data_IF_541325011463
#
_entry.id   IF_541325011463
#
_cell.length_a   1.000
_cell.length_b   1.000
_cell.length_c   1.000
_cell.angle_alpha   90.00
_cell.angle_beta   90.00
_cell.angle_gamma   90.00
#
_symmetry.space_group_name_H-M   'P 1'
#
loop_
_entity.id
_entity.type
_entity.pdbx_description
1 polymer ?
#
# COMPACT_ATOMS: atom_id res chain seq x y z
N UNK A 1 2.67 109.62 -5.53
CA UNK A 1 2.98 110.25 -6.71
C UNK A 1 4.45 109.78 -6.54
N UNK A 2 4.99 109.16 -7.92
CA UNK A 2 6.28 108.90 -8.03
C UNK A 2 7.51 108.53 -7.50
N UNK A 3 7.97 107.70 -7.43
CA UNK A 3 8.81 106.71 -8.52
C UNK A 3 9.69 105.47 -7.70
N UNK A 4 10.44 104.10 -7.94
CA UNK A 4 10.92 103.88 -8.99
C UNK A 4 11.13 102.24 -8.81
N UNK A 5 11.39 101.61 -10.26
CA UNK A 5 11.99 100.32 -10.53
C UNK A 5 12.47 99.75 -9.32
N UNK A 6 12.60 98.64 -9.45
CA UNK A 6 13.89 97.83 -9.18
C UNK A 6 13.36 96.39 -9.87
N UNK A 7 13.92 96.00 -11.32
CA UNK A 7 14.03 94.57 -12.04
C UNK A 7 14.95 93.80 -10.92
N UNK A 8 14.20 92.13 -10.86
CA UNK A 8 14.64 91.25 -10.60
C UNK A 8 14.66 90.50 -11.92
N UNK A 9 15.60 90.07 -12.82
CA UNK A 9 15.55 89.39 -14.10
C UNK A 9 15.79 87.71 -13.42
N UNK A 10 14.58 86.75 -13.88
CA UNK A 10 14.49 85.97 -13.45
C UNK A 10 14.79 84.99 -15.51
N UNK A 11 15.75 84.54 -15.44
CA UNK A 11 16.69 83.98 -16.67
C UNK A 11 15.90 82.14 -16.81
N UNK A 12 15.16 82.08 -17.57
CA UNK A 12 14.36 80.72 -17.11
C UNK A 12 15.85 80.36 -18.76
N UNK A 13 16.51 79.40 -18.28
CA UNK A 13 17.33 78.28 -19.03
C UNK A 13 16.67 77.21 -19.48
N UNK A 14 15.57 77.99 -20.75
CA UNK A 14 15.15 76.89 -21.15
C UNK A 14 16.23 75.81 -21.96
N UNK A 15 16.27 74.39 -21.67
CA UNK A 15 17.02 73.37 -22.27
C UNK A 15 17.00 73.32 -23.59
N UNK A 16 17.48 72.98 -24.79
CA UNK A 16 17.50 73.57 -26.18
C UNK A 16 16.50 72.14 -26.65
N UNK A 17 15.71 71.76 -27.53
CA UNK A 17 14.96 70.79 -27.70
C UNK A 17 16.11 69.74 -28.27
N UNK A 18 16.36 68.54 -27.82
CA UNK A 18 16.90 67.65 -28.91
C UNK A 18 16.33 67.36 -29.58
N UNK A 19 16.74 67.46 -31.05
CA UNK A 19 16.62 66.87 -31.93
C UNK A 19 16.57 65.52 -32.33
N UNK A 20 15.31 64.85 -32.22
CA UNK A 20 15.09 63.61 -32.37
C UNK A 20 15.60 63.49 -33.87
N UNK A 21 17.05 62.66 -33.97
CA UNK A 21 17.35 62.18 -35.20
C UNK A 21 16.54 61.05 -35.39
N UNK A 22 15.43 60.83 -36.72
CA UNK A 22 14.51 59.40 -37.04
C UNK A 22 15.64 58.30 -37.27
N UNK A 23 15.08 57.47 -36.79
CA UNK A 23 15.39 55.90 -36.84
C UNK A 23 15.39 55.74 -38.61
N UNK A 24 16.43 54.90 -39.05
CA UNK A 24 16.67 54.11 -40.17
C UNK A 24 16.00 53.37 -39.93
N UNK A 25 15.11 52.97 -41.47
CA UNK A 25 14.28 51.62 -41.35
C UNK A 25 15.24 50.78 -41.56
N UNK A 26 16.33 50.56 -41.74
CA UNK A 26 17.58 49.63 -41.53
C UNK A 26 17.56 49.31 -39.90
N UNK A 27 17.76 50.17 -38.96
CA UNK A 27 18.13 50.16 -37.68
C UNK A 27 16.43 49.51 -36.79
N UNK A 28 15.50 49.81 -37.64
CA UNK A 28 14.00 49.44 -36.83
C UNK A 28 13.93 47.96 -37.53
N UNK A 29 14.23 47.64 -38.70
CA UNK A 29 14.56 46.09 -39.14
C UNK A 29 15.36 44.96 -38.31
N UNK A 30 16.74 45.72 -37.97
CA UNK A 30 17.53 44.71 -37.31
C UNK A 30 17.27 45.24 -35.91
N UNK A 31 17.25 45.98 -35.06
CA UNK A 31 16.13 46.06 -33.54
C UNK A 31 15.11 44.81 -33.68
N UNK A 32 14.08 44.93 -34.41
CA UNK A 32 12.71 43.76 -33.96
C UNK A 32 13.38 42.70 -34.87
N UNK A 33 14.33 42.19 -35.67
CA UNK A 33 14.86 41.36 -36.01
C UNK A 33 16.18 40.29 -34.81
N UNK A 34 16.73 41.39 -33.99
CA UNK A 34 17.16 40.82 -33.08
C UNK A 34 16.45 40.72 -31.43
N UNK A 35 15.49 41.85 -31.55
CA UNK A 35 14.41 41.22 -30.29
C UNK A 35 13.36 40.33 -30.64
N UNK A 36 12.91 39.31 -31.85
CA UNK A 36 12.82 38.54 -32.12
C UNK A 36 13.63 36.90 -31.92
N UNK A 37 14.55 37.35 -31.92
CA UNK A 37 15.88 36.34 -32.03
C UNK A 37 15.93 36.16 -30.50
N UNK A 38 15.78 37.06 -29.58
CA UNK A 38 15.97 37.33 -28.17
C UNK A 38 15.31 36.69 -27.32
N UNK A 39 13.89 36.79 -27.58
CA UNK A 39 12.65 36.08 -27.33
C UNK A 39 12.36 35.25 -27.53
N UNK A 40 12.83 34.71 -28.72
CA UNK A 40 12.81 33.08 -29.06
C UNK A 40 13.78 32.38 -28.14
N UNK A 41 14.98 32.96 -28.45
CA UNK A 41 16.15 32.05 -26.99
C UNK A 41 15.34 32.23 -25.78
N UNK A 42 14.96 33.32 -24.82
CA UNK A 42 14.53 32.63 -23.65
C UNK A 42 13.18 32.49 -23.51
N UNK A 43 12.26 32.30 -24.79
CA UNK A 43 10.71 31.38 -24.50
C UNK A 43 11.53 29.81 -24.74
N UNK A 44 12.57 29.42 -25.28
CA UNK A 44 13.18 28.06 -25.50
C UNK A 44 13.96 27.40 -23.91
N UNK A 45 14.55 28.76 -23.18
CA UNK A 45 14.59 28.13 -22.24
C UNK A 45 13.84 28.03 -21.00
N UNK A 46 12.84 29.08 -21.15
CA UNK A 46 11.88 28.87 -20.18
C UNK A 46 11.02 28.05 -20.37
N UNK A 47 10.58 27.32 -21.36
CA UNK A 47 10.05 26.01 -21.56
C UNK A 47 10.49 24.45 -21.52
N UNK A 48 12.20 24.64 -21.68
CA UNK A 48 13.30 23.29 -21.41
C UNK A 48 13.41 23.31 -19.57
N UNK A 49 13.24 25.12 -19.12
CA UNK A 49 13.22 25.04 -17.90
C UNK A 49 11.88 24.31 -16.99
N UNK A 50 10.46 24.22 -17.69
CA UNK A 50 9.46 24.16 -16.67
C UNK A 50 9.08 22.73 -16.98
N UNK A 51 9.68 22.32 -18.49
CA UNK A 51 9.87 20.68 -18.79
C UNK A 51 10.72 19.73 -17.34
N UNK A 52 12.27 20.87 -17.76
CA UNK A 52 12.69 19.84 -16.40
C UNK A 52 12.06 19.55 -15.00
N UNK A 53 11.63 20.49 -15.12
CA UNK A 53 11.05 20.62 -13.27
C UNK A 53 9.89 20.20 -13.53
N UNK A 54 9.17 20.01 -14.13
CA UNK A 54 7.56 19.44 -13.83
C UNK A 54 8.61 17.43 -13.89
N UNK A 55 9.26 17.09 -15.04
CA UNK A 55 9.76 16.28 -14.97
C UNK A 55 10.31 15.68 -13.55
N UNK A 56 11.00 16.28 -13.14
CA UNK A 56 12.06 16.61 -11.55
C UNK A 56 11.23 16.05 -10.54
N UNK A 57 9.86 17.03 -10.52
CA UNK A 57 8.96 16.85 -9.86
C UNK A 57 7.78 15.34 -9.66
N UNK A 58 7.34 14.97 -11.52
CA UNK A 58 6.82 13.95 -11.44
C UNK A 58 7.69 13.01 -11.18
N UNK A 59 9.14 12.59 -11.16
CA UNK A 59 9.92 11.57 -10.49
C UNK A 59 9.58 11.96 -9.11
N UNK A 60 9.75 12.95 -8.20
CA UNK A 60 10.24 12.59 -6.88
C UNK A 60 8.84 12.49 -6.39
N UNK A 61 7.56 12.52 -6.69
CA UNK A 61 6.09 12.25 -6.05
C UNK A 61 6.05 10.52 -6.48
N UNK A 62 6.74 10.03 -7.99
CA UNK A 62 6.84 8.35 -7.98
C UNK A 62 7.70 8.13 -7.01
N UNK A 63 8.87 8.52 -6.78
CA UNK A 63 9.59 8.13 -4.96
C UNK A 63 9.23 8.28 -3.89
N UNK A 64 8.27 9.52 -3.63
CA UNK A 64 7.85 9.43 -2.47
C UNK A 64 6.55 8.15 -1.91
N UNK A 65 5.77 8.15 -3.21
CA UNK A 65 4.61 6.88 -3.14
C UNK A 65 5.48 5.56 -3.40
N UNK A 66 6.57 5.00 -3.88
CA UNK A 66 7.43 3.95 -3.56
C UNK A 66 7.98 3.74 -1.72
N UNK A 67 8.50 4.96 -1.92
CA UNK A 67 8.93 4.46 -0.17
C UNK A 67 7.45 4.78 0.74
N UNK A 68 6.53 5.25 0.75
CA UNK A 68 5.53 4.83 0.85
C UNK A 68 5.05 3.34 1.25
N UNK A 69 4.84 2.74 0.16
CA UNK A 69 4.52 1.38 -0.35
C UNK A 69 5.52 0.66 0.57
N UNK A 70 6.98 0.73 0.59
CA UNK A 70 7.76 0.36 1.85
C UNK A 70 7.78 0.24 2.60
N UNK A 71 7.51 1.38 3.56
CA UNK A 71 6.94 1.86 4.52
C UNK A 71 5.65 1.09 5.31
N UNK A 72 5.13 1.07 4.55
CA UNK A 72 3.41 -0.13 4.81
C UNK A 72 3.20 -1.49 4.76
N UNK A 73 3.71 -1.84 3.58
CA UNK A 73 4.43 -3.28 3.30
C UNK A 73 5.12 -4.47 4.09
N UNK A 74 5.99 -3.30 4.11
CA UNK A 74 7.68 -4.01 4.60
C UNK A 74 6.99 -4.56 6.53
N UNK A 75 6.76 -3.43 7.57
CA UNK A 75 6.75 -3.81 8.85
C UNK A 75 5.39 -5.17 8.69
N UNK A 76 4.13 -5.07 8.04
CA UNK A 76 2.96 -5.90 8.07
C UNK A 76 3.38 -7.30 7.32
N UNK A 77 4.29 -6.95 6.55
CA UNK A 77 4.65 -8.59 6.03
C UNK A 77 6.17 -9.17 6.77
N UNK A 78 6.37 -8.52 7.49
CA UNK A 78 7.33 -8.90 8.83
C UNK A 78 6.79 -9.60 9.82
N UNK A 79 5.81 -8.81 10.43
CA UNK A 79 4.66 -9.10 11.64
C UNK A 79 4.23 -10.60 11.10
N UNK A 80 3.98 -10.74 9.94
CA UNK A 80 2.80 -11.72 9.61
C UNK A 80 3.44 -13.54 10.52
N UNK A 81 2.33 -13.93 10.37
CA UNK A 81 2.50 -15.18 11.23
C UNK A 81 3.00 -15.22 12.62
N UNK A 82 3.26 -14.12 12.76
CA UNK A 82 3.67 -14.28 14.40
C UNK A 82 2.34 -14.86 15.47
N UNK A 83 2.14 -15.91 15.77
CA UNK A 83 1.24 -16.02 16.37
C UNK A 83 1.54 -16.23 18.11
N UNK A 84 1.69 -15.38 18.25
CA UNK A 84 2.49 -15.25 19.64
C UNK A 84 3.44 -16.23 20.11
N UNK A 85 3.31 -16.78 21.67
CA UNK A 85 4.04 -18.23 22.02
C UNK A 85 3.56 -19.32 21.77
N UNK A 86 2.32 -19.18 21.13
CA UNK A 86 2.06 -20.34 20.29
C UNK A 86 3.27 -20.93 19.08
N UNK A 87 3.55 -19.83 18.01
CA UNK A 87 4.34 -20.37 16.93
C UNK A 87 5.81 -20.02 17.78
N UNK A 88 6.21 -19.38 18.49
CA UNK A 88 7.33 -19.64 19.72
C UNK A 88 7.77 -20.86 19.93
N UNK A 89 6.84 -21.49 20.62
CA UNK A 89 6.57 -22.95 21.11
C UNK A 89 6.51 -24.08 20.02
N UNK A 90 6.26 -23.83 18.60
CA UNK A 90 5.97 -24.82 17.66
C UNK A 90 4.59 -25.61 18.05
N UNK A 91 4.21 -24.77 18.34
CA UNK A 91 2.57 -25.66 18.70
C UNK A 91 1.69 -25.54 17.35
N UNK A 92 1.03 -26.93 16.62
CA UNK A 92 0.05 -27.20 15.82
C UNK A 92 -0.98 -26.43 16.13
N UNK A 93 -1.22 -25.02 15.42
CA UNK A 93 -2.09 -24.00 15.44
C UNK A 93 -3.45 -24.79 15.38
N UNK A 94 -3.56 -25.69 13.86
CA UNK A 94 -4.48 -25.94 13.57
C UNK A 94 -5.30 -27.49 14.67
N UNK A 95 -4.39 -27.71 15.48
CA UNK A 95 -4.98 -28.60 16.88
C UNK A 95 -5.04 -27.63 18.14
N UNK A 96 -4.11 -26.76 18.41
CA UNK A 96 -4.30 -26.49 19.86
C UNK A 96 -4.88 -24.91 19.79
N UNK A 97 -5.30 -24.59 18.75
CA UNK A 97 -6.35 -23.12 18.55
C UNK A 97 -7.56 -23.73 18.15
N UNK A 98 -8.57 -23.58 19.14
CA UNK A 98 -9.98 -23.18 18.71
C UNK A 98 -10.51 -22.53 17.71
N UNK A 99 -10.86 -22.88 16.68
CA UNK A 99 -11.70 -21.21 16.23
C UNK A 99 -13.05 -21.24 16.30
N UNK A 100 -13.10 -20.33 17.34
CA UNK A 100 -14.61 -20.38 17.32
C UNK A 100 -15.38 -19.27 16.47
N UNK A 101 -14.60 -19.16 15.50
CA UNK A 101 -15.43 -18.02 14.77
C UNK A 101 -16.58 -18.63 14.02
N UNK A 102 -17.60 -18.47 13.09
CA UNK A 102 -18.50 -18.68 11.80
C UNK A 102 -17.62 -19.25 10.72
N UNK A 103 -17.69 -20.05 10.24
CA UNK A 103 -17.09 -20.44 8.54
C UNK A 103 -15.49 -20.03 8.92
N UNK A 104 -15.20 -20.06 7.46
CA UNK A 104 -13.44 -20.30 7.40
C UNK A 104 -12.80 -19.11 7.40
N UNK A 105 -11.42 -19.11 7.76
CA UNK A 105 -10.65 -17.92 7.94
C UNK A 105 -10.10 -17.25 6.15
N UNK A 106 -9.99 -16.48 5.51
CA UNK A 106 -9.45 -16.25 4.50
C UNK A 106 -8.22 -17.23 4.07
N UNK A 107 -7.22 -17.08 5.05
CA UNK A 107 -5.63 -17.75 5.07
C UNK A 107 -5.68 -18.44 6.42
N UNK A 108 -5.49 -19.67 6.18
CA UNK A 108 -5.38 -21.15 7.57
C UNK A 108 -4.91 -20.39 8.73
N UNK A 109 -4.60 -19.82 9.55
CA UNK A 109 -4.14 -20.05 10.83
C UNK A 109 -2.69 -20.88 11.16
N UNK A 110 -2.32 -22.26 9.95
CA UNK A 110 -1.15 -22.62 9.88
C UNK A 110 -0.37 -21.84 9.04
N UNK A 111 -1.02 -20.73 7.92
CA UNK A 111 -0.44 -19.94 7.28
C UNK A 111 -0.30 -18.22 7.17
N UNK A 112 1.15 -17.93 6.98
CA UNK A 112 1.24 -16.58 7.84
C UNK A 112 0.64 -15.84 6.62
N UNK A 113 0.56 -15.98 5.81
CA UNK A 113 0.25 -15.28 4.12
C UNK A 113 -0.48 -16.30 3.37
N UNK A 114 -0.93 -15.65 2.47
CA UNK A 114 -1.79 -16.41 1.27
C UNK A 114 -1.50 -15.46 0.32
N UNK A 115 -0.82 -15.61 -1.24
CA UNK A 115 -0.89 -14.80 -2.34
C UNK A 115 -1.50 -15.48 -3.29
N UNK A 116 -2.24 -14.60 -4.28
CA UNK A 116 -2.59 -14.76 -5.97
C UNK A 116 -2.05 -13.83 -6.72
N UNK A 117 -1.22 -14.56 -7.80
CA UNK A 117 -0.75 -14.27 -8.70
C UNK A 117 -1.95 -14.17 -9.89
N UNK A 118 -1.70 -12.82 -10.55
CA UNK A 118 -2.26 -12.58 -11.74
C UNK A 118 -1.93 -13.85 -12.96
N UNK A 119 -2.65 -14.23 -13.75
CA UNK A 119 -2.32 -14.65 -15.03
C UNK A 119 -1.12 -14.46 -15.97
N UNK A 120 -0.31 -15.21 -16.07
CA UNK A 120 1.21 -14.38 -17.39
C UNK A 120 1.39 -13.15 -16.51
N UNK A 121 1.77 -13.09 -15.33
CA UNK A 121 2.50 -12.17 -14.82
C UNK A 121 4.02 -12.36 -13.98
N UNK A 122 4.25 -13.88 -14.20
CA UNK A 122 5.19 -14.75 -13.68
C UNK A 122 6.83 -14.32 -13.66
N UNK A 123 7.53 -14.86 -13.40
CA UNK A 123 8.88 -14.40 -14.36
C UNK A 123 8.94 -15.25 -14.97
N UNK A 124 9.40 -14.73 -16.33
CA UNK A 124 9.78 -15.08 -18.20
C UNK A 124 8.34 -14.67 -18.72
N UNK A 125 7.06 -14.08 -18.42
CA UNK A 125 6.20 -13.48 -18.76
C UNK A 125 6.24 -11.82 -19.03
N UNK A 126 5.99 -11.55 -20.32
CA UNK A 126 5.41 -9.98 -20.98
C UNK A 126 3.96 -9.46 -20.12
N UNK A 127 4.33 -8.22 -19.34
CA UNK A 127 2.97 -7.28 -19.01
C UNK A 127 2.96 -6.39 -20.03
N UNK A 128 2.09 -6.60 -20.92
CA UNK A 128 1.50 -4.99 -20.89
C UNK A 128 0.50 -4.43 -20.43
N UNK A 129 0.95 -2.99 -19.57
CA UNK A 129 -0.16 -2.05 -18.87
C UNK A 129 -1.47 -1.67 -20.01
N UNK A 130 -2.18 -1.85 -19.80
CA UNK A 130 -3.61 -1.38 -20.68
C UNK A 130 -3.43 0.01 -20.57
N UNK A 131 -4.51 0.68 -21.49
CA UNK A 131 -4.33 2.00 -21.69
C UNK A 131 -5.28 2.83 -20.76
N UNK A 132 -6.39 1.92 -20.40
CA UNK A 132 -7.80 2.10 -19.53
C UNK A 132 -7.66 0.77 -18.26
N UNK A 133 -7.59 1.00 -17.12
CA UNK A 133 -7.76 0.27 -15.79
C UNK A 133 -8.93 -0.62 -16.19
N UNK A 134 -8.76 -1.77 -15.63
CA UNK A 134 -9.92 -3.26 -15.38
C UNK A 134 -9.75 -3.58 -14.00
N UNK A 135 -10.94 -3.79 -13.35
CA UNK A 135 -10.59 -4.41 -11.90
C UNK A 135 -11.96 -6.15 -12.60
N UNK A 136 -11.08 -6.70 -13.23
CA UNK A 136 -12.30 -8.19 -13.42
C UNK A 136 -12.80 -9.09 -12.43
N UNK A 137 -14.20 -9.39 -12.40
CA UNK A 137 -14.94 -10.19 -11.26
C UNK A 137 -14.37 -11.43 -11.24
N UNK A 138 -14.03 -12.21 -12.33
CA UNK A 138 -13.86 -12.94 -12.52
C UNK A 138 -12.28 -13.99 -12.87
N UNK A 139 -11.81 -14.58 -12.69
CA UNK A 139 -11.18 -16.03 -13.77
C UNK A 139 -9.08 -16.01 -13.64
N UNK A 140 -8.96 -14.37 -13.16
CA UNK A 140 -7.49 -14.50 -13.32
C UNK A 140 -6.34 -14.63 -12.18
N UNK A 141 -6.87 -15.18 -10.89
CA UNK A 141 -6.16 -15.12 -10.04
C UNK A 141 -5.91 -16.59 -9.46
N UNK A 142 -4.86 -17.03 -9.26
CA UNK A 142 -4.61 -18.26 -9.15
C UNK A 142 -3.94 -18.46 -8.05
N UNK A 143 -3.79 -19.30 -6.69
CA UNK A 143 -2.78 -19.78 -5.68
C UNK A 143 -2.92 -21.27 -5.28
N UNK A 144 -1.31 -21.10 -5.33
CA UNK A 144 -0.85 -22.76 -5.16
C UNK A 144 -1.16 -23.23 -6.62
N UNK A 145 -0.35 -24.94 -6.61
CA UNK A 145 -0.80 -25.52 -7.96
C UNK A 145 -1.95 -26.18 -8.15
N UNK A 146 -2.63 -26.58 -7.08
CA UNK A 146 -4.15 -26.79 -7.23
C UNK A 146 -5.10 -25.82 -7.25
N UNK A 147 -4.29 -24.51 -7.59
CA UNK A 147 -5.73 -23.15 -8.19
C UNK A 147 -6.37 -22.48 -7.43
N UNK A 148 -6.21 -22.30 -6.22
CA UNK A 148 -7.88 -21.62 -5.50
C UNK A 148 -7.96 -20.05 -5.66
N UNK A 149 -8.76 -19.64 -5.72
CA UNK A 149 -9.58 -18.60 -6.76
C UNK A 149 -9.25 -17.78 -5.29
N UNK A 150 -9.41 -16.33 -5.95
CA UNK A 150 -9.46 -15.14 -5.20
C UNK A 150 -10.82 -15.25 -4.09
N UNK A 151 -10.65 -14.84 -3.15
CA UNK A 151 -11.55 -14.17 -2.12
C UNK A 151 -12.92 -13.35 -2.78
N UNK A 152 -13.94 -13.88 -2.94
CA UNK A 152 -15.19 -13.14 -3.39
C UNK A 152 -15.36 -11.81 -3.22
N UNK A 153 -15.02 -11.59 -1.96
CA UNK A 153 -14.87 -10.08 -1.34
C UNK A 153 -14.08 -9.19 -2.20
N UNK A 154 -12.71 -9.72 -2.58
CA UNK A 154 -11.95 -8.77 -3.52
C UNK A 154 -12.08 -8.83 -5.07
N UNK A 155 -13.28 -9.96 -5.43
CA UNK A 155 -13.47 -9.75 -7.07
C UNK A 155 -14.00 -8.28 -7.45
N UNK A 156 -13.56 -8.08 -8.50
CA UNK A 156 -13.80 -6.63 -9.11
C UNK A 156 -13.33 -5.54 -8.58
N UNK A 157 -12.33 -5.74 -7.03
CA UNK A 157 -11.29 -4.67 -6.66
C UNK A 157 -10.37 -4.42 -7.35
N UNK A 158 -9.67 -5.76 -7.64
CA UNK A 158 -8.59 -5.78 -8.08
C UNK A 158 -7.77 -5.63 -9.35
N UNK A 159 -6.94 -4.43 -10.15
CA UNK A 159 -6.77 -4.31 -10.91
C UNK A 159 -6.08 -5.28 -11.71
N UNK A 160 -5.95 -5.11 -12.93
CA UNK A 160 -5.63 -6.45 -13.83
C UNK A 160 -4.06 -6.22 -13.91
N UNK A 161 -3.21 -7.33 -13.90
CA UNK A 161 -1.71 -7.68 -13.97
C UNK A 161 -0.92 -7.48 -12.38
N UNK A 162 -1.88 -7.36 -11.43
CA UNK A 162 -1.17 -7.27 -10.19
C UNK A 162 -1.44 -8.35 -9.11
N UNK A 163 -1.00 -8.99 -8.38
CA UNK A 163 -0.66 -9.84 -7.38
C UNK A 163 -1.92 -9.43 -6.13
N UNK A 164 -2.42 -9.90 -5.66
CA UNK A 164 -2.61 -9.78 -3.84
C UNK A 164 -2.39 -10.87 -3.27
N UNK A 165 -2.03 -10.41 -1.97
CA UNK A 165 -1.36 -11.08 -0.68
C UNK A 165 -2.14 -10.93 0.64
N UNK A 166 -2.89 -11.73 1.28
CA UNK A 166 -3.58 -11.48 2.51
C UNK A 166 -2.67 -11.66 3.68
N UNK A 167 -2.38 -11.50 4.56
CA UNK A 167 -1.21 -11.23 5.80
C UNK A 167 -1.95 -11.43 6.90
N UNK A 168 -1.57 -12.72 7.67
CA UNK A 168 -2.43 -12.69 9.08
C UNK A 168 -1.25 -12.23 9.75
N UNK A 169 -1.77 -11.21 11.04
CA UNK A 169 -0.84 -10.56 11.78
C UNK A 169 -1.64 -11.11 13.55
N UNK A 170 -0.80 -11.02 14.83
CA UNK A 170 -1.34 -10.85 16.16
C UNK A 170 -0.78 -9.50 16.45
N UNK A 171 -1.60 -8.73 17.08
CA UNK A 171 -1.38 -7.81 17.73
C UNK A 171 -1.42 -7.67 19.14
N UNK A 172 -0.21 -8.10 20.08
CA UNK A 172 -0.68 -7.99 21.90
C UNK A 172 -1.52 -7.26 22.20
N UNK A 173 -2.23 -7.38 23.42
CA UNK A 173 -3.16 -6.52 24.14
C UNK A 173 -1.80 -5.95 25.50
N UNK A 174 -1.92 -5.25 25.76
CA UNK A 174 -0.96 -4.95 26.98
C UNK A 174 -1.33 -5.06 28.43
N UNK A 175 -2.86 -4.61 27.66
CA UNK A 175 -3.77 -5.47 29.49
C UNK A 175 -3.80 -6.41 30.31
N UNK A 176 -3.69 -6.72 31.25
CA UNK A 176 -3.67 -7.78 32.03
C UNK A 176 -5.21 -8.65 32.14
N UNK A 177 -5.78 -9.49 32.30
CA UNK A 177 -6.50 -10.83 32.88
C UNK A 177 -6.99 -10.21 34.00
N UNK A 178 -8.02 -10.56 34.36
CA UNK A 178 -8.10 -10.48 36.00
C UNK A 178 -8.16 -12.23 36.45
N UNK A 179 -7.78 -11.90 37.61
CA UNK A 179 -7.35 -13.17 38.25
C UNK A 179 -8.91 -14.17 38.81
N UNK A 180 -10.05 -13.33 38.39
CA UNK A 180 -11.34 -13.85 38.76
C UNK A 180 -12.06 -13.51 37.28
N UNK A 181 -11.86 -15.03 36.53
CA UNK A 181 -12.73 -14.99 35.22
C UNK A 181 -13.82 -15.89 35.44
N UNK A 182 -14.83 -16.44 34.90
CA UNK A 182 -16.06 -17.29 34.71
C UNK A 182 -15.61 -18.45 33.85
N UNK A 183 -15.17 -19.35 34.15
CA UNK A 183 -15.33 -20.87 33.64
C UNK A 183 -16.50 -20.93 33.03
N UNK A 184 -16.18 -21.22 31.58
CA UNK A 184 -17.41 -21.83 30.63
C UNK A 184 -18.67 -20.22 30.68
N UNK A 185 -17.67 -19.44 30.77
CA UNK A 185 -18.18 -17.80 30.61
C UNK A 185 -18.45 -17.64 29.02
N UNK A 186 -18.70 -16.26 28.42
CA UNK A 186 -18.81 -15.70 26.95
C UNK A 186 -18.15 -14.67 27.80
N UNK A 187 -17.37 -14.31 28.48
CA UNK A 187 -16.14 -12.59 28.27
C UNK A 187 -14.65 -13.40 29.19
N UNK A 188 -13.91 -12.34 28.82
CA UNK A 188 -12.53 -12.87 29.39
C UNK A 188 -12.74 -11.09 30.31
N UNK A 189 -12.65 -10.68 31.45
CA UNK A 189 -12.40 -9.89 32.50
C UNK A 189 -11.10 -9.23 32.41
N UNK A 190 -10.42 -8.14 32.11
CA UNK A 190 -9.57 -7.38 31.73
C UNK A 190 -9.63 -6.45 33.36
N UNK A 191 -8.32 -6.05 33.29
CA UNK A 191 -7.65 -4.93 34.65
C UNK A 191 -8.37 -3.78 34.38
N UNK A 192 -8.22 -3.21 32.60
CA UNK A 192 -8.89 -1.98 32.25
C UNK A 192 -9.55 -2.21 30.88
N UNK A 193 -9.59 -1.15 30.28
CA UNK A 193 -9.99 -1.03 28.76
C UNK A 193 -9.35 -1.76 27.67
N UNK A 194 -10.17 -2.46 26.92
CA UNK A 194 -9.31 -3.18 25.78
C UNK A 194 -8.64 -2.55 25.00
N UNK A 195 -8.50 -1.26 24.55
CA UNK A 195 -8.91 -0.97 23.52
C UNK A 195 -9.00 -1.43 22.25
N UNK A 196 -9.17 -2.62 22.07
CA UNK A 196 -9.76 -3.61 21.03
C UNK A 196 -11.14 -3.04 20.43
N UNK A 197 -11.48 -2.24 19.25
CA UNK A 197 -12.73 -1.96 18.66
C UNK A 197 -13.52 -3.25 18.43
N UNK A 198 -15.04 -2.78 18.41
CA UNK A 198 -15.93 -3.63 18.35
C UNK A 198 -16.03 -4.21 17.30
N UNK A 199 -16.36 -5.76 17.54
CA UNK A 199 -16.44 -6.52 16.16
C UNK A 199 -15.50 -6.93 15.58
N UNK A 200 -14.31 -6.68 16.48
CA UNK A 200 -12.68 -7.50 16.25
C UNK A 200 -12.60 -8.84 16.64
N UNK A 201 -11.59 -9.64 15.89
CA UNK A 201 -11.18 -11.02 15.87
C UNK A 201 -10.09 -10.86 16.95
N UNK A 202 -10.29 -11.92 18.55
CA UNK A 202 -9.44 -11.99 19.55
C UNK A 202 -9.09 -13.37 19.02
N UNK A 203 -7.65 -13.37 19.77
CA UNK A 203 -7.18 -14.59 19.95
C UNK A 203 -6.46 -14.54 21.10
N UNK A 204 -7.21 -15.60 22.62
CA UNK A 204 -6.57 -15.57 23.82
C UNK A 204 -5.87 -16.97 23.42
N UNK A 205 -5.50 -17.31 24.72
CA UNK A 205 -4.20 -18.52 24.68
C UNK A 205 -3.82 -18.39 26.44
N UNK A 206 -3.65 -19.83 26.84
CA UNK A 206 -3.43 -20.07 28.25
C UNK A 206 -2.24 -19.71 28.69
N UNK A 207 -1.68 -19.56 29.86
CA UNK A 207 -0.17 -18.70 30.26
C UNK A 207 1.02 -19.39 29.69
N UNK A 208 0.88 -20.80 29.71
CA UNK A 208 1.87 -21.93 29.28
C UNK A 208 1.84 -21.99 27.44
N UNK A 209 0.82 -21.44 27.18
CA UNK A 209 0.77 -21.91 25.50
C UNK A 209 0.60 -22.70 24.87
N UNK A 210 -0.32 -23.73 26.02
CA UNK A 210 -0.66 -24.92 25.73
C UNK A 210 -1.45 -24.90 24.44
N UNK A 211 -3.02 -24.35 24.77
CA UNK A 211 -4.13 -24.25 24.25
C UNK A 211 -4.34 -22.35 24.15
N UNK A 212 -5.27 -22.14 22.99
CA UNK A 212 -6.33 -21.18 22.74
C UNK A 212 -7.62 -21.17 21.69
N UNK A 213 -8.17 -19.85 22.19
CA UNK A 213 -9.64 -19.95 21.58
C UNK A 213 -9.26 -18.26 20.78
N UNK A 214 -9.72 -18.40 19.39
CA UNK A 214 -10.28 -17.29 18.28
C UNK A 214 -11.30 -17.27 18.48
N UNK A 215 -11.91 -15.65 18.92
CA UNK A 215 -13.11 -15.98 18.67
C UNK A 215 -13.27 -14.21 18.03
N UNK A 216 -14.70 -13.35 17.93
CA UNK A 216 -15.35 -12.26 17.54
C UNK A 216 -15.39 -12.01 18.90
N UNK A 217 -14.95 -10.30 18.87
CA UNK A 217 -15.91 -10.06 20.37
C UNK A 217 -17.12 -9.11 19.64
N UNK A 218 -17.67 -8.37 20.76
CA UNK A 218 -18.87 -7.89 20.85
C UNK A 218 -19.32 -6.41 21.19
N UNK A 219 -18.37 -6.24 22.32
CA UNK A 219 -18.19 -4.60 23.10
C UNK A 219 -16.88 -3.60 22.44
N UNK A 220 -17.32 -2.65 22.91
CA UNK A 220 -16.34 -1.65 22.47
C UNK A 220 -14.93 -1.47 23.25
N UNK A 221 -13.96 -0.81 22.44
CA UNK A 221 -12.89 -0.79 23.39
C UNK A 221 -12.96 -0.25 24.64
N UNK A 222 -13.51 0.60 25.28
CA UNK A 222 -13.47 0.98 26.16
C UNK A 222 -14.19 -0.11 27.27
N UNK A 223 -14.64 -1.15 26.72
CA UNK A 223 -15.35 -2.14 28.29
C UNK A 223 -13.77 -2.97 28.55
N UNK A 224 -13.79 -3.13 30.00
CA UNK A 224 -12.84 -3.80 30.88
C UNK A 224 -13.21 -5.53 30.54
N UNK A 225 -13.59 -5.92 30.00
CA UNK A 225 -13.79 -7.24 29.22
C UNK A 225 -13.76 -7.08 28.21
N UNK A 226 -14.07 -8.82 27.14
CA UNK A 226 -14.06 -9.43 25.93
C UNK A 226 -15.07 -10.43 25.84
N UNK A 227 -16.09 -9.74 25.24
CA UNK A 227 -17.54 -10.94 25.23
C UNK A 227 -17.14 -11.25 24.03
N UNK A 228 -17.76 -12.86 23.96
CA UNK A 228 -17.94 -13.23 22.18
C UNK A 228 -19.01 -12.56 21.67
N UNK A 229 -19.30 -12.23 20.49
CA UNK A 229 -19.97 -11.96 19.68
C UNK A 229 -21.24 -12.96 19.22
N UNK A 230 -22.30 -12.41 19.43
CA UNK A 230 -23.56 -13.57 19.61
C UNK A 230 -23.31 -13.71 17.74
N UNK A 231 -24.82 -14.89 17.33
CA UNK A 231 -24.67 -15.31 15.77
C UNK A 231 -25.01 -14.28 14.84
N UNK A 232 -25.41 -13.04 15.37
CA UNK A 232 -26.08 -12.16 14.25
C UNK A 232 -24.73 -11.38 13.31
N UNK A 233 -23.50 -11.48 13.72
CA UNK A 233 -22.74 -10.69 13.38
C UNK A 233 -21.69 -11.75 12.82
N UNK A 234 -21.40 -10.69 11.36
CA UNK A 234 -20.31 -11.76 10.48
C UNK A 234 -19.42 -11.36 10.61
N UNK A 235 -18.50 -12.73 10.76
CA UNK A 235 -18.35 -13.68 10.61
C UNK A 235 -19.59 -14.46 11.99
N UNK A 236 -18.74 -13.88 12.99
CA UNK A 236 -19.69 -14.22 14.19
C UNK A 236 -19.23 -15.41 15.40
N UNK A 237 -19.81 -16.09 16.13
CA UNK A 237 -18.98 -17.49 16.87
C UNK A 237 -19.83 -18.57 16.44
N UNK A 238 -19.21 -19.59 16.33
CA UNK A 238 -19.82 -20.70 16.52
C UNK A 238 -20.13 -21.29 18.26
N UNK A 239 -20.55 -20.55 18.76
CA UNK A 239 -20.68 -20.58 19.97
C UNK A 239 -20.74 -19.84 21.10
N UNK A 240 -21.12 -19.97 22.42
CA UNK A 240 -21.54 -18.88 23.10
C UNK A 240 -21.02 -18.59 23.76
N UNK A 241 -19.99 -19.76 24.65
CA UNK A 241 -19.24 -19.88 25.86
C UNK A 241 -17.46 -20.11 25.33
N UNK A 242 -16.61 -19.75 26.09
CA UNK A 242 -15.36 -20.63 26.25
C UNK A 242 -15.08 -21.58 26.62
N UNK A 243 -13.98 -22.64 26.12
CA UNK A 243 -13.69 -23.71 26.34
C UNK A 243 -12.52 -23.89 27.42
N UNK A 244 -12.01 -22.93 27.67
CA UNK A 244 -10.31 -22.69 28.27
C UNK A 244 -10.98 -21.79 29.56
N UNK A 245 -10.23 -21.88 30.72
CA UNK A 245 -10.45 -21.13 31.65
C UNK A 245 -8.90 -20.09 31.70
N UNK A 246 -9.21 -18.71 31.66
CA UNK A 246 -8.63 -17.51 31.70
C UNK A 246 -8.16 -17.60 32.76
N UNK A 247 -6.44 -17.27 33.08
CA UNK A 247 -6.11 -16.71 34.18
C UNK A 247 -5.23 -15.35 34.09
N UNK A 248 -4.86 -14.96 35.60
CA UNK A 248 -3.78 -13.72 34.77
C UNK A 248 -2.78 -13.63 33.78
N UNK A 249 -2.27 -14.66 33.87
CA UNK A 249 -1.05 -15.55 32.86
C UNK A 249 -1.61 -15.40 31.04
N UNK A 250 -2.69 -15.14 30.82
CA UNK A 250 -3.49 -15.87 29.58
C UNK A 250 -2.62 -14.40 28.47
N UNK A 251 -2.33 -14.70 27.74
CA UNK A 251 -1.92 -13.94 26.60
C UNK A 251 -3.00 -13.53 25.65
N UNK A 252 -3.47 -12.43 25.80
CA UNK A 252 -4.48 -12.06 24.44
C UNK A 252 -3.77 -11.10 23.54
N UNK A 253 -4.24 -11.55 21.97
CA UNK A 253 -3.89 -10.51 20.98
C UNK A 253 -5.35 -10.23 19.71
N UNK A 254 -5.05 -8.70 19.74
CA UNK A 254 -5.84 -8.71 18.14
C UNK A 254 -5.45 -9.71 17.23
N UNK A 255 -6.50 -10.59 16.18
CA UNK A 255 -6.07 -10.80 15.19
C UNK A 255 -6.54 -9.93 13.92
N UNK A 256 -5.64 -10.35 12.96
CA UNK A 256 -6.08 -9.15 11.78
C UNK A 256 -5.79 -10.06 10.70
N UNK A 257 -6.47 -10.67 9.97
CA UNK A 257 -6.45 -10.62 8.26
C UNK A 257 -6.58 -9.95 7.42
N UNK A 258 -4.98 -8.87 7.02
CA UNK A 258 -5.25 -7.52 5.98
C UNK A 258 -4.70 -8.26 4.79
N UNK A 259 -5.64 -7.57 3.64
CA UNK A 259 -5.59 -8.09 2.14
C UNK A 259 -4.77 -6.89 1.63
N UNK A 260 -3.80 -6.85 0.84
CA UNK A 260 -3.02 -6.03 0.24
C UNK A 260 -3.13 -6.01 -1.68
N UNK A 261 -3.40 -5.13 -1.98
CA UNK A 261 -3.78 -5.67 -3.47
C UNK A 261 -3.84 -4.23 -4.38
N UNK A 262 -3.61 -3.95 -5.42
CA UNK A 262 -3.66 -2.74 -6.72
C UNK A 262 -5.16 -2.50 -6.77
N UNK A 263 -5.83 -1.67 -6.80
CA UNK A 263 -7.07 -1.11 -6.86
C UNK A 263 -7.78 -0.31 -7.88
N UNK A 264 -8.78 0.42 -8.14
CA UNK A 264 -8.98 1.83 -8.79
C UNK A 264 -9.15 2.46 -8.11
N UNK A 265 -8.49 3.72 -7.82
CA UNK A 265 -8.69 4.77 -6.56
C UNK A 265 -9.65 5.72 -6.87
N UNK A 266 -10.26 6.24 -5.80
CA UNK A 266 -11.14 7.21 -6.13
C UNK A 266 -11.21 8.24 -7.44
N UNK A 267 -10.07 8.41 -7.89
CA UNK A 267 -9.75 9.61 -8.79
C UNK A 267 -9.60 8.75 -10.32
N UNK A 268 -9.85 7.50 -10.05
CA UNK A 268 -9.99 6.44 -11.15
C UNK A 268 -8.30 6.52 -11.63
N UNK A 269 -7.28 6.37 -10.98
CA UNK A 269 -6.20 5.91 -10.95
C UNK A 269 -5.82 4.58 -10.17
N UNK A 270 -4.67 4.04 -10.31
CA UNK A 270 -4.42 2.92 -9.58
C UNK A 270 -3.33 3.14 -8.54
N UNK A 271 -4.22 2.63 -7.23
CA UNK A 271 -3.65 2.86 -6.38
C UNK A 271 -3.10 1.43 -5.54
N UNK A 272 -2.15 1.80 -4.15
CA UNK A 272 -2.03 0.82 -3.26
C UNK A 272 -3.78 0.62 -2.27
N UNK A 273 -4.11 -0.45 -2.50
CA UNK A 273 -5.29 -0.09 -1.06
C UNK A 273 -4.86 -1.96 0.32
N UNK A 274 -5.47 -1.03 1.09
CA UNK A 274 -5.67 -2.39 2.24
C UNK A 274 -7.03 -2.81 2.29
N UNK A 275 -7.61 -3.93 2.31
CA UNK A 275 -8.67 -4.16 3.36
C UNK A 275 -8.82 -5.68 4.49
N UNK A 276 -9.16 -5.05 5.32
CA UNK A 276 -9.20 -5.77 6.77
C UNK A 276 -10.26 -6.87 5.80
N UNK A 277 -10.19 -8.31 6.36
CA UNK A 277 -10.54 -9.63 5.94
C UNK A 277 -11.24 -10.68 6.74
N UNK A 278 -10.50 -9.99 8.48
CA UNK A 278 -11.60 -10.63 8.96
C UNK A 278 -11.33 -9.82 10.41
N UNK A 279 -12.75 -9.37 11.07
CA UNK A 279 -13.75 -9.25 10.04
C UNK A 279 -13.60 -8.74 9.00
N UNK A 280 -14.66 -9.15 7.75
CA UNK A 280 -14.76 -8.29 6.34
C UNK A 280 -15.13 -6.34 6.81
N UNK A 281 -14.18 -5.34 6.13
CA UNK A 281 -14.31 -4.23 6.58
C UNK A 281 -14.39 -3.45 4.94
N UNK A 282 -14.73 -2.15 4.77
CA UNK A 282 -14.65 -1.88 4.09
C UNK A 282 -12.72 -1.29 3.26
N UNK A 283 -12.71 -1.42 1.60
CA UNK A 283 -10.99 -1.31 1.39
C UNK A 283 -10.76 0.03 2.17
N UNK A 284 -9.53 0.16 2.55
CA UNK A 284 -9.07 1.29 2.18
C UNK A 284 -7.77 2.00 1.17
N UNK A 285 -8.04 2.95 0.47
CA UNK A 285 -7.24 3.51 -0.61
C UNK A 285 -5.80 4.34 0.35
N UNK A 286 -4.85 3.41 -0.03
CA UNK A 286 -3.20 4.07 0.79
C UNK A 286 -2.72 4.79 0.39
N UNK A 287 -2.13 4.73 -1.17
CA UNK A 287 -1.24 5.90 -2.03
C UNK A 287 -1.91 5.80 -3.12
N UNK A 288 -2.18 6.91 -3.95
CA UNK A 288 -2.46 6.46 -5.55
C UNK A 288 -1.19 7.05 -6.44
N UNK A 289 -1.43 6.37 -7.71
CA UNK A 289 0.21 5.89 -8.50
C UNK A 289 0.77 4.88 -8.33
N UNK A 290 0.07 3.62 -7.87
CA UNK A 290 0.86 2.53 -8.00
C UNK A 290 0.34 1.49 -9.45
N UNK A 291 0.75 1.47 -9.94
CA UNK A 291 0.16 0.41 -11.37
C UNK A 291 -0.09 -0.78 -11.30
N UNK A 292 1.36 -1.76 -10.73
CA UNK A 292 1.41 -2.82 -10.28
C UNK A 292 2.36 -3.26 -9.41
N UNK A 293 1.67 -3.94 -8.73
CA UNK A 293 2.08 -5.08 -7.38
C UNK A 293 2.42 -6.29 -8.28
N UNK A 294 4.09 -7.04 -8.13
CA UNK A 294 4.14 -8.61 -8.22
C UNK A 294 5.15 -8.98 -7.14
N UNK A 295 4.56 -10.30 -7.00
CA UNK A 295 5.20 -11.22 -5.62
C UNK A 295 5.75 -12.41 -5.89
N UNK A 296 7.01 -12.50 -5.35
CA UNK A 296 7.60 -14.11 -5.22
C UNK A 296 7.04 -14.32 -3.88
N UNK A 297 7.44 -15.32 -3.56
CA UNK A 297 7.60 -16.18 -2.06
C UNK A 297 8.17 -17.12 -1.61
N UNK A 298 9.41 -16.55 -0.65
CA UNK A 298 10.75 -17.66 -0.37
C UNK A 298 9.96 -18.86 -0.19
N UNK A 299 9.94 -19.86 0.08
CA UNK A 299 9.65 -21.00 0.39
C UNK A 299 10.78 -22.35 0.68
N UNK A 300 10.66 -22.37 2.06
CA UNK A 300 11.58 -23.07 2.62
C UNK A 300 11.45 -24.44 2.19
N UNK A 301 11.81 -25.54 1.61
CA UNK A 301 12.12 -26.60 1.15
C UNK A 301 12.83 -27.94 1.68
N UNK A 302 14.19 -27.19 2.64
CA UNK A 302 15.25 -27.91 3.62
C UNK A 302 15.31 -28.23 4.95
N UNK A 303 14.30 -27.50 5.30
CA UNK A 303 14.07 -27.18 6.51
C UNK A 303 14.61 -26.33 7.24
N UNK A 304 15.48 -25.15 6.96
CA UNK A 304 16.38 -24.09 7.07
C UNK A 304 15.06 -22.82 7.42
N UNK A 305 15.30 -22.43 8.41
CA UNK A 305 14.65 -20.96 9.00
C UNK A 305 14.71 -19.58 7.84
N UNK A 306 15.66 -20.28 6.29
CA UNK A 306 15.74 -19.51 5.32
C UNK A 306 14.82 -19.84 4.46
N UNK A 307 14.87 -18.99 3.37
CA UNK A 307 14.29 -19.49 1.22
C UNK A 307 15.20 -20.13 0.61
N UNK A 308 15.32 -21.37 0.24
CA UNK A 308 15.65 -22.07 -1.06
C UNK A 308 15.27 -21.64 -2.37
N UNK A 309 14.51 -21.06 -2.51
CA UNK A 309 13.25 -20.66 -3.54
C UNK A 309 12.45 -19.80 -3.73
N UNK A 310 12.56 -18.92 -4.79
CA UNK A 310 11.21 -18.03 -4.69
C UNK A 310 10.18 -17.75 -5.98
N UNK A 311 9.38 -18.02 -5.57
CA UNK A 311 7.97 -18.55 -6.51
C UNK A 311 7.50 -17.80 -6.68
N UNK A 312 6.12 -17.76 -7.76
CA UNK A 312 5.16 -16.93 -8.09
C UNK A 312 4.12 -17.33 -7.09
N UNK A 313 3.12 -17.17 -6.69
CA UNK A 313 1.83 -17.77 -5.85
C UNK A 313 0.94 -18.80 -6.47
N UNK A 314 0.76 -18.64 -7.36
CA UNK A 314 0.15 -20.15 -8.09
C UNK A 314 1.49 -21.40 -8.28
N UNK A 315 2.64 -21.54 -7.63
CA UNK A 315 3.30 -22.21 -7.95
C UNK A 315 3.46 -22.89 -6.52
N UNK A 316 3.51 -21.96 -5.48
CA UNK A 316 3.46 -22.76 -3.93
C UNK A 316 2.42 -23.26 -3.58
N UNK A 317 3.00 -24.96 -3.12
CA UNK A 317 1.90 -25.82 -3.15
C UNK A 317 1.58 -25.95 -1.47
N UNK A 318 2.85 -25.50 -0.70
CA UNK A 318 2.93 -25.40 0.51
C UNK A 318 3.01 -24.13 1.36
N UNK A 319 1.80 -22.88 1.77
CA UNK A 319 2.32 -22.13 1.92
C UNK A 319 2.12 -21.74 3.53
N UNK A 320 2.57 -23.05 4.75
CA UNK A 320 3.12 -23.20 5.46
C UNK A 320 4.75 -23.11 5.32
N UNK A 321 5.46 -23.23 4.48
CA UNK A 321 6.74 -23.53 4.48
C UNK A 321 7.51 -21.93 3.78
N UNK A 322 6.57 -20.85 3.82
CA UNK A 322 6.80 -19.39 3.07
C UNK A 322 7.59 -18.63 3.84
N UNK A 323 8.79 -18.60 3.79
CA UNK A 323 9.42 -18.07 4.97
C UNK A 323 10.27 -16.34 4.51
N UNK A 324 9.70 -16.04 3.12
CA UNK A 324 10.09 -14.46 3.32
C UNK A 324 9.39 -14.30 2.15
N UNK A 325 8.90 -13.03 1.95
CA UNK A 325 8.11 -12.30 0.73
C UNK A 325 9.24 -11.44 -0.09
N UNK A 326 9.59 -11.30 -1.32
CA UNK A 326 10.16 -10.38 -2.45
C UNK A 326 9.07 -10.12 -2.86
N UNK A 327 8.77 -8.42 -3.42
CA UNK A 327 7.87 -7.64 -4.31
C UNK A 327 8.44 -6.83 -4.43
N UNK A 328 7.62 -6.34 -6.26
CA UNK A 328 7.95 -5.71 -6.11
C UNK A 328 6.38 -4.59 -6.98
N UNK A 329 6.96 -3.22 -6.68
CA UNK A 329 5.77 -2.17 -7.49
C UNK A 329 6.36 -1.51 -8.35
N UNK A 330 5.67 -1.34 -9.06
CA UNK A 330 5.70 -0.16 -10.73
C UNK A 330 4.78 1.28 -9.58
N UNK A 331 5.54 2.64 -9.46
CA UNK A 331 4.50 3.84 -9.28
C UNK A 331 5.28 4.84 -10.07
N UNK A 332 4.34 5.57 -10.54
CA UNK A 332 4.45 6.67 -11.43
C UNK A 332 4.01 8.08 -11.33
N UNK A 333 4.60 8.78 -11.79
CA UNK A 333 4.36 10.29 -11.81
C UNK A 333 2.53 10.60 -11.80
N UNK A 334 2.15 11.31 -11.44
CA UNK A 334 0.64 11.35 -11.24
C UNK A 334 0.34 12.75 -12.80
N UNK A 335 1.14 13.17 -12.97
CA UNK A 335 1.28 14.08 -14.50
C UNK A 335 1.94 13.60 -15.60
N UNK A 336 1.35 13.83 -16.59
CA UNK A 336 2.42 13.54 -17.77
C UNK A 336 3.31 14.73 -18.25
N UNK A 337 4.88 14.18 -17.58
CA UNK A 337 5.72 14.69 -17.83
C UNK A 337 6.81 14.37 -18.63
N UNK A 338 6.17 13.23 -19.63
CA UNK A 338 7.42 12.95 -20.82
C UNK A 338 6.98 13.83 -21.48
N UNK A 339 8.19 14.06 -22.91
CA UNK A 339 7.80 14.58 -24.05
C UNK A 339 7.10 13.83 -24.93
N UNK A 340 7.74 12.48 -25.21
CA UNK A 340 7.47 11.06 -25.93
C UNK A 340 6.63 10.12 -25.18
N UNK A 341 5.63 9.59 -25.47
CA UNK A 341 5.18 8.29 -24.96
C UNK A 341 6.19 7.40 -24.31
N UNK A 342 6.13 6.71 -22.93
CA UNK A 342 7.02 5.93 -22.37
C UNK A 342 6.56 4.82 -23.17
N UNK A 343 7.88 4.32 -23.98
CA UNK A 343 8.33 3.09 -24.78
C UNK A 343 8.99 1.91 -24.10
N UNK A 344 9.27 2.67 -22.91
CA UNK A 344 10.22 1.52 -22.05
C UNK A 344 9.87 0.41 -21.41
N UNK A 345 10.90 -0.97 -21.47
CA UNK A 345 10.00 -1.66 -20.70
C UNK A 345 11.11 -2.22 -19.23
N UNK A 346 10.49 -2.41 -18.18
CA UNK A 346 10.70 -2.72 -17.12
C UNK A 346 10.56 -4.16 -15.99
N UNK A 347 11.92 -4.54 -15.64
CA UNK A 347 12.01 -5.66 -15.04
C UNK A 347 11.08 -5.72 -13.07
N UNK A 348 10.38 -6.71 -13.47
CA UNK A 348 9.78 -6.90 -12.45
C UNK A 348 9.69 -8.37 -11.65
N UNK A 349 10.82 -8.90 -10.97
CA UNK A 349 11.10 -10.03 -10.09
C UNK A 349 11.11 -10.87 -11.48
N UNK A 350 11.60 -10.76 -12.53
CA UNK A 350 11.76 -11.91 -14.07
C UNK A 350 10.40 -11.50 -14.78
N UNK A 351 9.56 -10.78 -14.53
CA UNK A 351 8.76 -10.50 -15.66
C UNK A 351 9.10 -8.67 -16.71
N UNK A 352 8.45 -9.14 -17.33
CA UNK A 352 9.00 -7.84 -18.38
C UNK A 352 7.48 -6.81 -18.65
N UNK A 353 7.38 -5.91 -17.84
CA UNK A 353 6.36 -4.58 -17.92
C UNK A 353 6.38 -3.35 -19.13
N UNK A 354 5.93 -3.47 -19.91
CA UNK A 354 5.90 -3.01 -21.42
C UNK A 354 4.58 -1.62 -20.95
N UNK A 355 4.62 -0.51 -21.88
CA UNK A 355 3.40 -0.17 -21.85
C UNK A 355 2.51 -0.70 -23.30
N UNK A 356 1.31 -0.79 -23.39
CA UNK A 356 0.59 -1.08 -24.40
C UNK A 356 0.72 0.33 -25.41
N UNK A 357 -0.02 -0.05 -27.11
CA UNK A 357 0.19 1.33 -28.14
C UNK A 357 -0.29 2.92 -27.36
N UNK A 358 -0.27 3.45 -27.74
CA UNK A 358 -0.80 4.95 -27.33
C UNK A 358 -0.51 5.01 -25.81
N UNK A 359 0.59 5.14 -25.73
CA UNK A 359 0.95 4.63 -23.95
C UNK A 359 1.07 6.18 -23.71
N UNK A 360 0.91 6.35 -21.76
CA UNK A 360 0.82 7.60 -21.71
C UNK A 360 2.24 8.01 -21.43
N UNK A 361 2.50 9.41 -20.77
CA UNK A 361 3.51 10.15 -20.92
C UNK A 361 3.95 10.03 -19.46
N UNK A 362 3.96 9.74 -18.59
CA UNK A 362 4.44 9.01 -17.12
C UNK A 362 5.39 8.45 -16.59
N UNK A 363 6.26 9.15 -16.12
CA UNK A 363 7.59 9.02 -15.60
C UNK A 363 7.25 7.81 -14.61
N UNK A 364 8.25 6.23 -14.67
CA UNK A 364 7.59 5.63 -13.81
C UNK A 364 9.20 4.99 -13.03
N UNK A 365 8.80 4.85 -11.64
CA UNK A 365 9.84 3.82 -10.92
C UNK A 365 9.09 2.50 -10.70
N UNK A 366 10.50 1.59 -10.54
CA UNK A 366 10.57 0.27 -10.19
C UNK A 366 11.06 -0.04 -9.01
N UNK A 367 10.44 -0.76 -8.11
CA UNK A 367 11.06 -0.63 -6.73
C UNK A 367 10.79 -2.35 -6.52
N UNK A 368 11.81 -2.91 -6.17
CA UNK A 368 12.34 -4.34 -5.07
C UNK A 368 12.62 -4.50 -3.82
N UNK A 369 11.83 -5.44 -3.16
CA UNK A 369 11.86 -5.42 -1.99
C UNK A 369 11.72 -6.54 -1.21
N UNK A 370 12.72 -7.16 -0.40
CA UNK A 370 12.74 -8.11 0.50
C UNK A 370 12.43 -8.23 2.16
N UNK A 371 11.45 -8.60 2.22
CA UNK A 371 11.38 -9.18 3.89
C UNK A 371 11.11 -10.91 4.20
N UNK A 372 12.05 -11.14 5.38
CA UNK A 372 11.82 -12.45 6.03
C UNK A 372 10.68 -12.29 6.99
N UNK A 373 9.62 -13.40 7.43
CA UNK A 373 8.61 -13.24 8.17
C UNK A 373 9.06 -13.77 9.20
N UNK A 374 8.84 -12.93 10.53
CA UNK A 374 9.38 -12.84 11.60
C UNK A 374 9.07 -14.08 12.46
N UNK A 375 7.32 -14.99 12.15
CA UNK A 375 6.91 -15.79 12.52
C UNK A 375 7.34 -17.27 12.00
N UNK A 376 8.27 -17.19 11.44
CA UNK A 376 9.13 -18.71 10.97
C UNK A 376 10.56 -18.64 10.59
N UNK A 377 11.01 -17.78 11.34
CA UNK A 377 12.51 -17.52 12.06
C UNK A 377 12.88 -18.42 13.08
#
# INVERSE_FOLDING_TARGET
MTQTDNDIAKVSRGFPPVRQTGLSLVELIIALALGLLLTLGVTQIYLSGNQTYRQTQGLAHAQESTRFVSSVLMPDFRSAGSFGCLAEMGRPLDQVVDNRLKGNLPVLLTQAVRGWEYSNTGPGDTITLAGTLSTPATGNWKSGSAGAALPADLKGSVVTNSDVIIVNALTPLTVPVKAANPQNGNSINLEDNSGIPVNRVVLATLGDCSEGELFQKSNNANSSALTMAGGNITPGNDGHNFNLAYEPETRVYEFTAMAYYIGKGTNGEPALFRRLMTPLQPPQELVSGVETLQILYGVNTNGTSAADTYLPADEVDDWGSVASIRFSVMTRSQDEVLEEENSRTFAMLGSEVAQGNNGDRRVRIVSVSTTTIRGRM
#
